data_IF_213207153010
#
_entry.id   IF_213207153010
#
_cell.length_a   1.000
_cell.length_b   1.000
_cell.length_c   1.000
_cell.angle_alpha   90.00
_cell.angle_beta   90.00
_cell.angle_gamma   90.00
#
_symmetry.space_group_name_H-M   'P 1'
#
loop_
_entity.id
_entity.type
_entity.pdbx_description
1 polymer ?
#
# COMPACT_ATOMS: atom_id res chain seq x y z
N UNK A 1 -2.95 18.74 -14.82
CA UNK A 1 -3.03 17.14 -15.14
C UNK A 1 -4.53 16.92 -15.61
N UNK A 2 -5.67 17.86 -15.82
CA UNK A 2 -6.51 17.48 -16.55
C UNK A 2 -6.38 17.26 -17.91
N UNK A 3 -6.47 16.12 -18.57
CA UNK A 3 -8.53 15.17 -17.89
C UNK A 3 -8.04 14.40 -16.83
N UNK A 4 -7.12 13.60 -16.24
CA UNK A 4 -6.57 12.48 -15.45
C UNK A 4 -7.33 12.87 -14.44
N UNK A 5 -7.99 11.65 -14.39
CA UNK A 5 -8.52 11.86 -12.02
C UNK A 5 -7.53 11.50 -11.40
N UNK A 6 -7.45 12.48 -10.41
CA UNK A 6 -5.94 12.29 -9.77
C UNK A 6 -6.91 11.61 -8.57
N UNK A 7 -6.32 10.63 -7.68
CA UNK A 7 -6.50 10.16 -6.56
C UNK A 7 -5.89 10.82 -5.45
N UNK A 8 -4.93 10.29 -5.44
CA UNK A 8 -4.07 11.65 -4.15
C UNK A 8 -3.00 12.46 -4.52
N UNK A 9 -2.76 13.22 -4.05
CA UNK A 9 -1.02 14.03 -3.80
C UNK A 9 -0.74 14.53 -2.57
N UNK A 10 -0.06 13.89 -2.44
CA UNK A 10 1.50 14.46 -1.48
C UNK A 10 2.57 15.62 -1.62
N UNK A 11 2.49 16.83 -1.21
CA UNK A 11 3.22 17.82 -1.35
C UNK A 11 4.09 17.80 -0.77
N UNK A 12 5.71 17.68 -1.31
CA UNK A 12 6.88 17.85 -0.21
C UNK A 12 7.54 19.47 -0.59
N UNK A 13 7.39 20.12 0.47
CA UNK A 13 7.27 21.63 0.37
C UNK A 13 8.88 22.13 0.40
N UNK A 14 9.47 21.08 1.09
CA UNK A 14 10.71 21.71 1.17
C UNK A 14 12.10 21.66 -0.20
N UNK A 15 11.42 20.23 -1.02
CA UNK A 15 11.66 19.58 -2.36
C UNK A 15 11.14 20.43 -3.32
N UNK A 16 9.74 20.94 -3.33
CA UNK A 16 9.44 21.69 -4.16
C UNK A 16 9.17 20.27 -5.43
N UNK A 17 8.35 19.48 -4.46
CA UNK A 17 8.35 17.94 -4.98
C UNK A 17 6.54 17.86 -4.61
N UNK A 18 5.93 17.23 -6.01
CA UNK A 18 4.71 16.97 -5.74
C UNK A 18 4.62 15.37 -6.09
N UNK A 19 3.96 14.39 -5.21
CA UNK A 19 3.98 13.17 -6.16
C UNK A 19 2.54 12.78 -6.08
N UNK A 20 1.84 12.57 -7.42
CA UNK A 20 0.35 12.09 -7.65
C UNK A 20 -0.05 11.08 -7.85
N UNK A 21 -0.74 10.15 -6.92
CA UNK A 21 -1.36 8.87 -7.16
C UNK A 21 -2.49 8.65 -7.82
N UNK A 22 -2.35 7.70 -8.83
CA UNK A 22 -3.44 8.26 -9.97
C UNK A 22 -3.61 6.09 -10.20
N UNK A 23 -4.94 5.63 -10.73
CA UNK A 23 -4.94 4.53 -11.03
C UNK A 23 -4.56 4.01 -12.75
N UNK A 24 -4.35 2.80 -12.26
CA UNK A 24 -3.02 2.15 -13.64
C UNK A 24 -3.95 3.09 -15.28
N UNK A 25 -5.23 3.14 -15.41
CA UNK A 25 -5.70 4.06 -16.66
C UNK A 25 -5.58 5.13 -16.82
N UNK A 26 -5.17 5.86 -15.63
CA UNK A 26 -5.18 7.47 -15.73
C UNK A 26 -4.09 7.78 -15.70
N UNK A 27 -2.80 7.39 -15.37
CA UNK A 27 -1.40 7.34 -15.65
C UNK A 27 -0.97 8.26 -17.41
N UNK A 28 -1.82 7.31 -17.91
CA UNK A 28 -1.20 7.46 -19.71
C UNK A 28 -2.12 8.61 -19.87
N UNK A 29 -3.58 9.31 -19.29
CA UNK A 29 -3.87 10.36 -19.62
C UNK A 29 -2.95 11.66 -18.72
N UNK A 30 -2.64 11.59 -17.45
CA UNK A 30 -1.85 12.25 -16.61
C UNK A 30 -0.59 12.71 -17.36
N UNK A 31 -0.10 11.70 -17.74
CA UNK A 31 1.52 11.68 -18.13
C UNK A 31 0.97 12.65 -19.93
N UNK A 32 -0.15 12.41 -20.88
CA UNK A 32 0.27 13.04 -21.61
C UNK A 32 1.01 12.35 -23.03
N UNK A 33 0.90 13.03 -24.22
CA UNK A 33 1.51 12.70 -25.16
C UNK A 33 3.47 13.21 -24.70
N UNK A 34 4.06 12.82 -25.24
CA UNK A 34 5.45 12.77 -24.64
C UNK A 34 5.72 13.67 -23.43
N UNK A 35 4.68 13.17 -22.36
CA UNK A 35 5.19 13.99 -20.87
C UNK A 35 4.53 15.54 -20.53
N UNK A 36 3.93 16.01 -22.19
CA UNK A 36 3.36 17.52 -22.41
C UNK A 36 2.53 18.04 -20.84
N UNK A 37 1.58 16.97 -20.20
CA UNK A 37 0.76 17.66 -19.34
C UNK A 37 1.48 17.90 -18.33
N UNK A 38 2.26 16.65 -17.73
CA UNK A 38 3.73 16.73 -16.64
C UNK A 38 4.35 18.33 -16.97
N UNK A 39 4.97 18.16 -17.83
CA UNK A 39 6.18 19.27 -17.97
C UNK A 39 5.35 20.66 -17.93
N UNK A 40 4.14 20.64 -18.50
CA UNK A 40 3.34 22.15 -18.02
C UNK A 40 2.93 22.14 -16.83
N UNK A 41 2.52 21.44 -16.41
CA UNK A 41 1.57 21.69 -15.18
C UNK A 41 2.73 21.80 -14.25
N UNK A 42 4.36 20.85 -14.44
CA UNK A 42 5.31 21.33 -13.27
C UNK A 42 5.83 22.98 -13.63
N UNK A 43 6.00 23.41 -15.14
CA UNK A 43 6.19 24.83 -15.51
C UNK A 43 5.32 26.03 -14.52
N UNK A 44 3.95 25.26 -14.37
CA UNK A 44 2.79 26.18 -13.95
C UNK A 44 3.12 26.59 -12.25
N UNK A 45 3.15 25.58 -11.90
CA UNK A 45 3.41 25.62 -10.86
C UNK A 45 4.61 25.55 -9.57
N UNK A 46 5.66 25.33 -10.61
CA UNK A 46 7.18 25.65 -9.87
C UNK A 46 7.48 24.54 -9.41
N UNK A 47 6.67 23.14 -9.27
CA UNK A 47 6.80 22.00 -8.67
C UNK A 47 7.40 20.86 -9.45
N UNK A 48 8.20 19.87 -8.86
CA UNK A 48 8.63 18.62 -9.70
C UNK A 48 7.45 17.73 -9.22
N UNK A 49 6.63 17.71 -10.48
CA UNK A 49 5.34 16.47 -10.58
C UNK A 49 5.90 15.21 -10.73
N UNK A 50 5.55 14.19 -9.80
CA UNK A 50 5.97 12.53 -10.52
C UNK A 50 4.75 12.03 -10.12
N UNK A 51 4.46 11.07 -11.33
CA UNK A 51 3.43 10.57 -11.26
C UNK A 51 3.44 8.98 -11.39
N UNK A 52 2.79 8.70 -9.73
CA UNK A 52 2.78 7.42 -9.43
C UNK A 52 1.82 6.36 -9.82
N UNK A 53 1.43 5.12 -9.86
CA UNK A 53 0.29 4.14 -9.87
C UNK A 53 -0.02 4.40 -8.83
N UNK A 54 -1.25 4.39 -8.22
CA UNK A 54 -1.77 3.77 -7.06
C UNK A 54 -2.36 2.61 -7.01
N UNK A 55 -0.83 2.19 -6.83
CA UNK A 55 -1.38 0.18 -6.47
C UNK A 55 -1.71 0.32 -4.94
N UNK A 56 -2.93 -0.18 -4.52
CA UNK A 56 -3.75 -0.44 -3.34
C UNK A 56 -2.61 -0.38 -2.21
N UNK A 57 -2.57 1.12 -1.28
CA UNK A 57 -2.14 1.15 -0.03
C UNK A 57 -0.62 0.19 0.20
N UNK A 58 0.40 0.55 -0.24
CA UNK A 58 1.44 0.65 0.21
C UNK A 58 1.90 1.66 1.11
N UNK A 59 0.97 1.69 2.36
CA UNK A 59 1.76 2.56 3.02
C UNK A 59 3.30 1.87 3.53
N UNK A 60 3.95 3.28 3.39
CA UNK A 60 5.51 3.11 3.39
C UNK A 60 5.97 2.06 4.78
N UNK A 61 5.43 2.02 5.51
CA UNK A 61 5.09 1.12 6.71
C UNK A 61 4.72 -0.25 6.82
N UNK A 62 4.34 -0.34 5.58
CA UNK A 62 4.35 -2.12 5.13
C UNK A 62 5.27 -3.22 5.52
N UNK A 63 5.16 -4.26 6.15
CA UNK A 63 5.60 -5.41 5.66
C UNK A 63 5.55 -6.40 4.88
N UNK A 64 6.39 -6.84 3.65
CA UNK A 64 6.36 -7.74 3.32
C UNK A 64 5.80 -9.76 3.58
N UNK A 65 5.04 -9.97 3.47
CA UNK A 65 4.74 -11.04 3.93
C UNK A 65 6.04 -12.26 4.37
N UNK A 66 7.20 -11.83 3.46
CA UNK A 66 8.23 -12.86 3.17
C UNK A 66 9.33 -12.47 4.44
N UNK A 67 8.96 -11.08 5.25
CA UNK A 67 9.20 -11.39 6.67
C UNK A 67 8.96 -12.22 7.91
N UNK A 68 7.70 -12.60 7.66
CA UNK A 68 6.84 -14.01 8.34
C UNK A 68 7.65 -15.04 8.67
N UNK A 69 8.67 -15.51 7.30
CA UNK A 69 8.86 -16.57 7.16
C UNK A 69 9.60 -17.64 8.50
N UNK A 70 10.08 -17.17 9.15
CA UNK A 70 10.50 -17.67 10.76
C UNK A 70 8.65 -18.18 11.52
N UNK A 71 7.87 -17.65 11.67
CA UNK A 71 6.48 -17.51 12.04
C UNK A 71 5.14 -18.13 11.55
N UNK A 72 5.42 -18.07 10.09
CA UNK A 72 4.45 -17.98 8.93
C UNK A 72 4.79 -19.49 8.42
N UNK A 73 4.13 -20.35 8.02
CA UNK A 73 4.71 -20.92 6.91
C UNK A 73 5.04 -20.74 5.45
N UNK A 74 5.77 -21.29 5.13
CA UNK A 74 6.02 -20.78 3.58
C UNK A 74 5.16 -21.24 2.57
N UNK A 75 4.75 -22.33 2.55
CA UNK A 75 3.53 -22.18 1.68
C UNK A 75 1.99 -21.63 2.11
N UNK A 76 1.75 -20.83 3.09
CA UNK A 76 0.76 -20.51 3.53
C UNK A 76 1.18 -18.90 2.79
N UNK A 77 2.29 -18.43 2.95
CA UNK A 77 2.37 -17.07 2.62
C UNK A 77 2.20 -17.08 1.28
N UNK A 78 3.16 -17.97 0.44
CA UNK A 78 2.67 -18.33 -1.36
C UNK A 78 1.27 -18.21 -1.64
N UNK A 79 0.18 -18.62 -0.72
CA UNK A 79 -1.22 -18.63 -0.95
C UNK A 79 -1.34 -17.44 -0.63
N UNK A 80 -1.33 -16.54 -0.25
CA UNK A 80 -1.48 -15.98 0.40
C UNK A 80 -0.89 -14.61 -0.66
N UNK A 81 -0.14 -14.71 -0.98
CA UNK A 81 0.36 -13.89 -2.51
C UNK A 81 -0.25 -14.14 -3.40
N UNK A 82 -0.59 -15.49 -3.94
CA UNK A 82 -1.18 -15.83 -5.08
C UNK A 82 -2.91 -14.74 -4.96
N UNK A 83 -3.57 -14.99 -4.25
CA UNK A 83 -4.63 -13.88 -3.87
C UNK A 83 -4.63 -12.19 -3.95
N UNK A 84 -3.04 -12.15 -4.02
CA UNK A 84 -2.83 -10.53 -3.97
C UNK A 84 -2.36 -10.02 -2.76
N UNK A 85 -2.38 -10.47 -1.39
CA UNK A 85 -1.89 -10.48 -0.35
C UNK A 85 -0.53 -10.48 -0.46
N UNK A 86 0.21 -9.36 -0.52
CA UNK A 86 2.03 -9.44 -0.56
C UNK A 86 2.33 -9.22 0.62
N UNK A 87 1.92 -8.29 1.26
CA UNK A 87 1.81 -7.38 2.90
C UNK A 87 1.02 -7.85 4.04
N UNK A 88 1.60 -7.57 5.25
CA UNK A 88 0.14 -8.10 5.85
C UNK A 88 -0.88 -7.24 6.48
N UNK A 89 -0.51 -5.59 5.81
CA UNK A 89 -1.63 -4.61 6.06
C UNK A 89 -2.55 -5.59 4.87
N UNK A 90 -2.17 -5.92 3.75
CA UNK A 90 -2.92 -6.01 3.03
C UNK A 90 -3.89 -7.59 3.52
N UNK A 91 -3.44 -8.08 3.91
CA UNK A 91 -4.38 -9.74 4.70
C UNK A 91 -5.20 -9.04 5.58
N UNK A 92 -4.63 -8.41 6.54
CA UNK A 92 -5.16 -7.79 7.71
C UNK A 92 -6.47 -6.87 7.54
N UNK A 93 -6.51 -5.92 6.10
CA UNK A 93 -7.38 -5.77 5.81
C UNK A 93 -8.59 -6.08 4.95
N UNK A 94 -8.57 -7.76 4.92
CA UNK A 94 -9.24 -8.72 4.39
C UNK A 94 -9.97 -9.27 5.06
N UNK A 95 -11.33 -9.40 4.75
CA UNK A 95 -12.42 -10.41 5.65
C UNK A 95 -11.81 -12.02 5.42
N UNK A 96 -11.71 -12.49 7.14
CA UNK A 96 -11.17 -14.01 7.38
C UNK A 96 -11.79 -15.14 5.96
N UNK A 97 -13.11 -14.34 5.72
CA UNK A 97 -14.01 -15.73 5.35
C UNK A 97 -13.29 -15.80 3.84
N UNK A 98 -12.97 -14.43 3.11
CA UNK A 98 -12.18 -14.48 2.00
C UNK A 98 -11.00 -15.13 2.00
N UNK A 99 -10.11 -14.61 2.76
CA UNK A 99 -8.83 -15.51 2.88
C UNK A 99 -9.11 -16.90 3.23
N UNK A 100 -9.96 -17.59 3.82
CA UNK A 100 -10.54 -18.79 3.79
C UNK A 100 -10.60 -19.62 2.79
N UNK A 101 -11.53 -18.88 1.91
CA UNK A 101 -12.33 -19.26 0.44
C UNK A 101 -11.25 -19.22 -0.46
N UNK A 102 -10.52 -18.20 -0.98
CA UNK A 102 -9.58 -17.31 -1.79
C UNK A 102 -8.21 -18.18 -1.95
N UNK A 103 -7.81 -18.28 -0.45
CA UNK A 103 -6.13 -18.44 -0.52
C UNK A 103 -6.43 -20.33 -0.20
N UNK A 104 -7.45 -21.14 -0.14
CA UNK A 104 -7.92 -22.43 0.30
C UNK A 104 -7.07 -23.40 1.46
N UNK A 105 -7.11 -21.79 2.79
CA UNK A 105 -6.82 -22.16 4.08
C UNK A 105 -7.59 -22.63 5.00
N UNK A 106 -7.04 -23.53 5.90
CA UNK A 106 -7.72 -23.95 6.98
C UNK A 106 -8.64 -22.71 7.58
N UNK A 107 -9.36 -22.35 8.57
CA UNK A 107 -9.89 -21.34 9.48
C UNK A 107 -8.73 -21.62 10.52
N UNK A 108 -8.13 -22.35 11.21
CA UNK A 108 -7.07 -21.89 12.29
C UNK A 108 -6.03 -21.87 11.60
N UNK A 109 -5.68 -22.17 10.31
CA UNK A 109 -4.26 -21.71 10.07
C UNK A 109 -4.36 -19.92 9.66
N UNK A 110 -5.94 -19.23 8.94
CA UNK A 110 -6.27 -18.20 8.82
C UNK A 110 -6.19 -17.08 10.20
N UNK A 111 -6.38 -17.83 11.26
CA UNK A 111 -7.15 -17.41 12.59
C UNK A 111 -5.07 -17.23 13.38
N UNK A 112 -4.14 -18.06 13.26
CA UNK A 112 -2.98 -17.86 13.85
C UNK A 112 -2.02 -16.79 12.79
N UNK A 113 -2.54 -16.92 11.48
CA UNK A 113 -1.57 -16.05 10.64
C UNK A 113 -2.17 -14.38 10.90
N UNK A 114 -3.93 -14.25 11.34
CA UNK A 114 -4.37 -13.11 11.35
C UNK A 114 -3.86 -12.29 12.62
N UNK A 115 -3.18 -13.57 13.76
CA UNK A 115 -2.91 -13.57 14.89
C UNK A 115 -1.35 -12.50 15.03
N UNK A 116 -0.79 -13.74 14.08
CA UNK A 116 0.97 -13.15 14.37
C UNK A 116 1.24 -12.05 13.57
N UNK A 117 0.11 -11.43 12.54
CA UNK A 117 0.09 -10.27 11.55
C UNK A 117 -0.39 -9.12 12.71
N UNK A 118 -1.12 -9.68 13.42
CA UNK A 118 -1.75 -8.53 14.31
C UNK A 118 -1.05 -8.05 15.36
N UNK A 119 -0.03 -8.68 15.99
CA UNK A 119 0.75 -9.10 17.16
C UNK A 119 1.69 -8.10 16.56
N UNK A 120 2.74 -8.67 16.10
CA UNK A 120 3.69 -7.39 14.93
C UNK A 120 3.42 -5.85 15.03
N UNK A 121 1.87 -5.74 14.60
CA UNK A 121 1.51 -4.33 14.32
C UNK A 121 1.20 -3.53 15.65
N UNK A 122 0.35 -4.48 16.36
CA UNK A 122 -0.06 -3.33 17.54
C UNK A 122 1.12 -3.55 18.62
N UNK A 123 2.25 -3.76 18.64
CA UNK A 123 3.50 -3.52 19.03
C UNK A 123 4.33 -1.97 18.40
N UNK A 124 3.86 -1.75 17.27
CA UNK A 124 3.64 -0.34 16.90
C UNK A 124 2.60 0.44 17.03
N UNK A 125 1.87 0.54 17.20
CA UNK A 125 0.26 1.19 17.74
C UNK A 125 0.81 1.62 19.38
N UNK A 126 1.43 0.94 20.05
CA UNK A 126 1.68 0.99 21.51
C UNK A 126 2.95 1.97 22.22
N UNK A 127 3.43 2.58 21.12
CA UNK A 127 4.98 3.70 21.91
C UNK A 127 4.22 4.89 21.94
N UNK A 128 2.52 5.23 21.83
CA UNK A 128 2.37 6.81 22.42
C UNK A 128 1.40 6.66 23.57
N UNK A 129 1.58 6.27 24.88
CA UNK A 129 0.90 7.09 25.38
C UNK A 129 1.65 6.42 26.76
N UNK A 130 2.84 6.80 27.71
CA UNK A 130 3.00 7.05 29.09
C UNK A 130 2.01 8.13 29.75
N UNK A 131 0.74 7.32 30.43
CA UNK A 131 0.57 8.51 31.61
C UNK A 131 1.74 8.92 32.34
N UNK A 132 2.12 10.49 32.17
CA UNK A 132 2.47 10.89 33.51
C UNK A 132 1.46 11.28 34.56
N UNK A 133 2.46 10.47 35.80
CA UNK A 133 1.98 10.86 37.33
C UNK A 133 2.83 11.11 38.04
#
# INVERSE_FOLDING_TARGET
>A
LSPAKINSISVKEEERRAEVFLYPDEVSLAIGKGGANIKLASMLTGYNIEVFREIDDFDEEDIYLDEFRDEIDGWVIDQLKRIGCSTAKNVLAMPRERLIKEADLEENTVDEVLKILRYEFEDEDTTDEEPEI
#
